data_IF_300245231701
#
_entry.id   IF_300245231701
#
_cell.length_a   1.000
_cell.length_b   1.000
_cell.length_c   1.000
_cell.angle_alpha   90.00
_cell.angle_beta   90.00
_cell.angle_gamma   90.00
#
_symmetry.space_group_name_H-M   'P 1'
#
loop_
_entity.id
_entity.type
_entity.pdbx_description
1 polymer ?
#
# COMPACT_ATOMS: atom_id res chain seq x y z
N UNK A 1 -8.15 17.34 -29.94
CA UNK A 1 -7.81 16.90 -29.51
C UNK A 1 -8.13 16.19 -27.95
N UNK A 2 -8.98 15.40 -27.67
CA UNK A 2 -9.55 14.91 -26.52
C UNK A 2 -9.29 15.99 -25.17
N UNK A 3 -9.83 16.72 -24.33
CA UNK A 3 -9.71 17.39 -23.38
C UNK A 3 -9.28 16.66 -22.07
N UNK A 4 -8.15 15.77 -21.76
CA UNK A 4 -7.78 15.26 -20.73
C UNK A 4 -8.29 16.32 -19.79
N UNK A 5 -8.70 15.64 -18.31
CA UNK A 5 -9.24 15.93 -17.52
C UNK A 5 -8.30 15.36 -16.28
N UNK A 6 -8.24 14.01 -16.30
CA UNK A 6 -7.71 13.27 -15.23
C UNK A 6 -6.63 12.26 -15.77
N UNK A 7 -5.47 12.59 -14.33
CA UNK A 7 -4.33 11.27 -15.08
C UNK A 7 -4.13 9.90 -13.60
N UNK A 8 -4.58 8.57 -14.25
CA UNK A 8 -3.98 8.15 -13.03
C UNK A 8 -3.02 7.41 -13.30
N UNK A 9 -1.94 7.37 -11.76
CA UNK A 9 -0.48 7.12 -11.99
C UNK A 9 -0.34 5.51 -11.26
N UNK A 10 0.08 4.31 -11.77
CA UNK A 10 0.72 3.59 -11.09
C UNK A 10 1.54 3.97 -10.33
N UNK A 11 2.05 3.17 -9.31
CA UNK A 11 3.31 3.20 -8.41
C UNK A 11 4.83 2.53 -8.98
N UNK A 12 4.33 1.32 -8.41
CA UNK A 12 5.36 0.25 -9.32
C UNK A 12 6.15 0.57 -10.50
N UNK A 13 7.31 0.68 -10.84
CA UNK A 13 7.64 0.46 -11.95
C UNK A 13 6.81 2.01 -12.81
N UNK A 14 6.19 2.85 -12.27
CA UNK A 14 6.26 4.41 -13.12
C UNK A 14 6.20 5.27 -12.37
N UNK A 15 6.20 5.53 -10.65
CA UNK A 15 6.26 6.55 -10.70
C UNK A 15 7.72 6.32 -9.47
N UNK A 16 7.87 5.07 -9.08
CA UNK A 16 8.75 4.83 -8.07
C UNK A 16 9.62 4.16 -8.79
N UNK A 17 11.00 4.38 -8.47
CA UNK A 17 12.39 4.32 -9.02
C UNK A 17 12.89 3.04 -8.68
N UNK A 18 14.58 3.35 -8.70
CA UNK A 18 15.06 1.95 -8.40
C UNK A 18 15.67 2.17 -6.74
N UNK A 19 15.49 2.83 -6.10
CA UNK A 19 15.00 2.93 -4.45
C UNK A 19 13.87 2.43 -4.37
N UNK A 20 13.01 2.17 -5.10
CA UNK A 20 11.45 2.35 -4.82
C UNK A 20 10.93 3.42 -3.77
N UNK A 21 11.01 3.98 -4.58
CA UNK A 21 10.99 5.91 -3.45
C UNK A 21 10.85 6.73 -4.87
N UNK A 22 9.38 7.61 -4.76
CA UNK A 22 8.83 8.27 -5.78
C UNK A 22 10.03 9.66 -5.75
N UNK A 23 10.53 10.52 -6.90
CA UNK A 23 11.34 11.64 -6.23
C UNK A 23 11.34 12.81 -5.61
N UNK A 24 11.64 14.12 -5.77
CA UNK A 24 11.46 14.97 -5.78
C UNK A 24 10.73 15.65 -6.87
N UNK A 25 11.60 15.34 -8.01
CA UNK A 25 11.04 15.58 -9.18
C UNK A 25 9.54 15.31 -9.41
N UNK A 26 9.05 14.05 -9.14
CA UNK A 26 8.22 13.48 -9.58
C UNK A 26 6.90 14.28 -8.81
N UNK A 27 7.30 14.51 -7.50
CA UNK A 27 6.24 15.33 -6.91
C UNK A 27 6.51 16.84 -7.22
N UNK A 28 7.28 17.43 -7.58
CA UNK A 28 7.42 18.88 -8.77
C UNK A 28 6.51 18.71 -10.17
N UNK A 29 6.31 17.60 -10.84
CA UNK A 29 6.05 17.64 -11.52
C UNK A 29 4.43 17.05 -11.67
N UNK A 30 4.25 16.78 -10.75
CA UNK A 30 2.53 16.13 -10.44
C UNK A 30 1.98 17.56 -9.85
N UNK A 31 2.76 18.45 -8.81
CA UNK A 31 1.91 19.41 -8.69
C UNK A 31 1.66 20.73 -9.77
N UNK A 32 2.37 20.92 -10.63
CA UNK A 32 2.69 21.65 -12.22
C UNK A 32 1.26 20.85 -12.95
N UNK A 33 1.37 19.50 -12.99
CA UNK A 33 0.36 19.13 -13.51
C UNK A 33 -1.16 19.57 -12.25
N UNK A 34 -1.53 19.62 -11.52
CA UNK A 34 -2.51 20.18 -11.13
C UNK A 34 -2.54 21.30 -10.40
N UNK A 35 -1.71 22.61 -11.17
CA UNK A 35 -1.71 23.81 -10.87
C UNK A 35 -2.57 24.36 -12.48
N UNK A 36 -2.29 23.55 -13.23
CA UNK A 36 -2.86 23.65 -14.44
C UNK A 36 -4.21 22.86 -14.94
N UNK A 37 -4.51 22.36 -13.38
CA UNK A 37 -5.67 22.28 -13.49
C UNK A 37 -6.47 20.72 -13.88
N UNK A 38 -5.41 20.11 -14.18
CA UNK A 38 -5.44 18.34 -14.07
C UNK A 38 -5.45 17.62 -12.84
N UNK A 39 -6.48 16.56 -12.81
CA UNK A 39 -6.99 15.67 -11.74
C UNK A 39 -5.72 14.45 -11.58
N UNK A 40 -4.96 14.61 -10.92
CA UNK A 40 -3.84 13.47 -10.28
C UNK A 40 -4.04 12.88 -9.35
N UNK A 41 -4.59 11.08 -10.04
CA UNK A 41 -4.91 9.83 -8.97
C UNK A 41 -3.82 8.95 -9.06
N UNK A 42 -3.35 8.31 -7.73
CA UNK A 42 -2.74 7.30 -7.62
C UNK A 42 -3.42 5.88 -7.60
N UNK A 43 -3.31 4.61 -8.19
CA UNK A 43 -4.39 3.96 -8.82
C UNK A 43 -3.20 2.59 -8.58
N UNK A 44 -3.00 1.77 -7.15
CA UNK A 44 -1.85 0.86 -6.75
C UNK A 44 -2.25 -0.40 -5.64
N UNK A 45 -1.39 -1.08 -6.34
CA UNK A 45 -1.58 -2.30 -5.53
C UNK A 45 -1.34 -2.49 -3.76
N UNK A 46 -0.01 -1.76 -3.72
CA UNK A 46 -0.09 -1.30 -2.51
C UNK A 46 -0.74 -0.88 -1.72
N UNK A 47 -0.69 -1.21 -0.53
CA UNK A 47 -1.77 -1.18 0.86
C UNK A 47 -1.89 0.61 1.02
N UNK A 48 -2.57 1.26 1.48
CA UNK A 48 -2.38 2.65 2.25
C UNK A 48 -1.46 3.46 3.03
N UNK A 49 -1.38 2.51 3.68
CA UNK A 49 0.03 2.80 5.13
C UNK A 49 0.78 2.64 4.30
N UNK A 50 1.55 1.76 3.56
CA UNK A 50 3.10 1.61 2.58
C UNK A 50 3.14 3.14 1.60
N UNK A 51 1.75 3.77 1.29
CA UNK A 51 1.97 4.88 0.30
C UNK A 51 3.04 6.08 1.13
N UNK A 52 2.48 6.35 2.09
CA UNK A 52 3.49 7.66 3.16
C UNK A 52 4.53 6.99 2.74
N UNK A 53 5.31 6.46 2.85
CA UNK A 53 6.45 5.85 3.06
C UNK A 53 7.36 5.99 2.26
N UNK A 54 6.68 5.80 0.81
CA UNK A 54 7.58 5.75 -0.37
C UNK A 54 7.70 7.00 -1.54
N UNK A 55 6.59 8.18 -0.85
CA UNK A 55 6.45 9.26 -1.49
C UNK A 55 7.56 10.28 -0.48
N UNK A 56 7.94 11.45 -1.24
CA UNK A 56 8.41 12.33 -0.75
C UNK A 56 7.23 13.22 0.20
N UNK A 57 7.77 13.99 1.56
CA UNK A 57 7.31 14.82 2.32
C UNK A 57 6.67 15.96 1.42
N UNK A 58 5.43 15.86 1.62
CA UNK A 58 4.30 17.45 1.17
C UNK A 58 3.92 16.78 -0.18
N UNK A 59 4.06 15.32 -0.92
CA UNK A 59 3.42 14.66 -1.64
C UNK A 59 1.93 14.73 -1.63
N UNK A 60 1.20 15.21 -2.55
CA UNK A 60 -0.15 15.41 -2.60
C UNK A 60 -0.21 14.74 -4.15
N UNK A 61 -1.50 14.33 -4.32
CA UNK A 61 -2.45 13.97 -5.40
C UNK A 61 -4.01 14.29 -4.96
N UNK A 62 -4.92 14.05 -5.51
CA UNK A 62 -6.64 14.54 -5.70
C UNK A 62 -7.20 12.92 -4.61
N UNK A 63 -6.26 12.01 -5.51
CA UNK A 63 -7.17 10.35 -4.61
C UNK A 63 -6.21 9.41 -4.93
N UNK A 64 -6.33 8.51 -4.31
CA UNK A 64 -6.07 7.06 -4.29
C UNK A 64 -6.62 6.15 -4.42
N UNK A 65 -6.48 5.44 -5.19
CA UNK A 65 -7.31 3.85 -5.40
C UNK A 65 -6.17 3.11 -4.82
N UNK A 66 -6.40 2.15 -3.55
CA UNK A 66 -4.84 1.59 -2.76
C UNK A 66 -5.43 -0.11 -2.70
N UNK A 67 -4.28 -1.13 -2.36
CA UNK A 67 -4.51 -2.06 -1.94
C UNK A 67 -5.75 -2.85 -3.17
N UNK A 68 -5.32 -3.01 -4.36
CA UNK A 68 -5.89 -3.52 -5.83
C UNK A 68 -7.20 -2.82 -6.01
N UNK A 69 -7.11 -1.55 -5.76
CA UNK A 69 -8.62 -1.42 -5.80
C UNK A 69 -9.68 -1.44 -5.09
N UNK A 70 -9.42 -2.04 -3.51
CA UNK A 70 -10.43 -2.48 -2.69
C UNK A 70 -10.57 -1.19 -1.55
N UNK A 71 -9.54 0.01 -1.77
CA UNK A 71 -10.00 1.08 -1.10
C UNK A 71 -9.60 2.19 -2.01
N UNK A 72 -10.45 3.56 -1.78
CA UNK A 72 -10.72 4.73 -2.81
C UNK A 72 -10.67 5.75 -1.80
N UNK A 73 -9.84 7.02 -1.96
CA UNK A 73 -10.35 8.57 -0.89
C UNK A 73 -9.87 9.42 -2.16
N UNK A 74 -10.59 10.51 -2.02
CA UNK A 74 -10.81 11.51 -2.47
C UNK A 74 -10.07 12.43 -1.59
N UNK A 75 -9.58 13.24 -1.76
CA UNK A 75 -8.95 14.46 -0.90
C UNK A 75 -8.84 14.10 0.66
N UNK A 76 -8.56 13.19 1.00
CA UNK A 76 -8.46 12.75 2.49
C UNK A 76 -9.99 11.65 3.39
N UNK A 77 -10.72 12.14 1.99
CA UNK A 77 -12.53 11.40 2.53
C UNK A 77 -12.12 10.31 1.62
N UNK A 78 -12.63 8.96 2.50
CA UNK A 78 -12.94 7.66 2.16
C UNK A 78 -14.11 7.45 1.16
N UNK A 79 -13.87 7.16 0.10
CA UNK A 79 -15.47 6.60 -0.90
C UNK A 79 -15.70 5.52 -0.62
N UNK A 80 -15.37 4.70 -0.39
CA UNK A 80 -15.22 2.86 -0.14
C UNK A 80 -14.08 2.35 0.10
N UNK A 81 -14.42 1.23 0.73
CA UNK A 81 -13.56 0.33 1.38
C UNK A 81 -14.19 -0.74 1.58
N UNK A 82 -13.82 -1.86 0.75
CA UNK A 82 -13.64 -2.88 0.82
C UNK A 82 -13.12 -4.19 1.49
N UNK A 83 -13.80 -4.83 3.03
CA UNK A 83 -12.97 -5.60 3.62
C UNK A 83 -13.40 -6.82 3.83
N UNK A 84 -12.58 -8.08 4.22
CA UNK A 84 -13.34 -9.41 4.68
C UNK A 84 -13.43 -9.05 6.23
N UNK A 85 -14.46 -9.97 6.63
CA UNK A 85 -15.00 -9.59 7.64
C UNK A 85 -14.08 -10.66 8.58
N UNK A 86 -13.89 -9.96 9.60
CA UNK A 86 -12.37 -11.19 10.71
C UNK A 86 -13.08 -12.32 10.95
N UNK A 87 -14.51 -13.05 10.97
CA UNK A 87 -14.55 -14.05 10.82
C UNK A 87 -13.81 -15.20 9.33
N UNK A 88 -13.64 -14.66 7.97
CA UNK A 88 -13.14 -14.93 6.98
C UNK A 88 -11.67 -15.06 7.01
N UNK A 89 -11.01 -14.33 7.98
CA UNK A 89 -9.68 -13.43 7.70
C UNK A 89 -9.50 -14.72 8.58
N UNK A 90 -10.35 -15.04 9.72
CA UNK A 90 -9.48 -16.03 10.79
C UNK A 90 -9.34 -17.00 10.08
N UNK A 91 -10.70 -17.47 9.49
CA UNK A 91 -10.68 -19.17 8.65
C UNK A 91 -9.74 -18.66 7.74
N UNK A 92 -9.22 -18.03 6.82
CA UNK A 92 -8.19 -17.53 5.79
C UNK A 92 -6.85 -17.63 6.45
N UNK A 93 -6.75 -17.55 7.53
CA UNK A 93 -5.54 -17.56 8.00
C UNK A 93 -5.29 -19.40 8.79
N UNK A 94 -6.30 -19.30 9.64
CA UNK A 94 -6.01 -20.89 9.98
C UNK A 94 -5.92 -22.54 8.78
N UNK A 95 -6.66 -21.82 7.56
CA UNK A 95 -6.44 -22.50 6.97
C UNK A 95 -4.82 -22.47 5.83
N UNK A 96 -3.93 -21.37 6.30
CA UNK A 96 -2.67 -21.25 5.85
C UNK A 96 -1.80 -21.95 6.74
N UNK A 97 -2.24 -21.27 7.74
CA UNK A 97 -1.59 -22.41 9.08
C UNK A 97 -1.12 -23.78 8.62
N UNK A 98 -2.32 -24.34 8.51
CA UNK A 98 -2.74 -25.43 8.60
C UNK A 98 -1.87 -26.28 6.99
N UNK A 99 -2.12 -25.54 6.46
CA UNK A 99 -1.16 -25.74 4.90
C UNK A 99 0.12 -25.06 4.88
N UNK A 100 0.79 -24.79 6.09
CA UNK A 100 2.15 -24.11 5.78
C UNK A 100 2.25 -23.29 4.52
N UNK A 101 0.90 -22.70 4.29
CA UNK A 101 1.18 -21.57 3.49
C UNK A 101 1.69 -20.07 3.83
N UNK A 102 2.53 -19.38 3.30
CA UNK A 102 2.60 -18.03 3.25
C UNK A 102 1.29 -17.43 3.43
N UNK A 103 1.25 -16.54 4.34
CA UNK A 103 0.30 -14.94 3.76
C UNK A 103 0.26 -14.11 4.39
N UNK A 104 -0.53 -12.83 4.22
CA UNK A 104 -0.47 -11.52 5.02
C UNK A 104 -1.33 -11.15 4.77
N UNK A 105 -1.37 -10.13 5.62
CA UNK A 105 -3.21 -9.43 6.18
C UNK A 105 -2.82 -8.13 6.04
N UNK A 106 -3.54 -7.54 5.38
CA UNK A 106 -2.90 -5.75 5.43
C UNK A 106 -4.19 -5.56 5.86
N UNK A 107 -4.24 -4.68 7.57
CA UNK A 107 -5.03 -4.15 8.05
C UNK A 107 -4.94 -2.49 7.30
N UNK A 108 -6.08 -1.78 7.13
CA UNK A 108 -6.36 -0.48 6.85
C UNK A 108 -5.63 0.52 7.79
N UNK A 109 -5.43 0.30 8.64
CA UNK A 109 -5.12 1.79 9.94
C UNK A 109 -3.91 1.15 10.39
N UNK A 110 -3.13 -0.16 10.20
CA UNK A 110 -2.02 -0.88 10.50
C UNK A 110 -1.27 -1.17 9.39
N UNK A 111 -0.09 -1.71 10.33
CA UNK A 111 1.53 -2.42 9.49
C UNK A 111 0.69 -3.66 8.65
N UNK A 112 1.12 -4.42 7.71
CA UNK A 112 1.14 -5.35 7.36
C UNK A 112 1.75 -6.42 8.13
N UNK A 113 0.34 -7.57 8.31
CA UNK A 113 1.12 -8.85 9.40
C UNK A 113 1.38 -9.98 8.60
N UNK A 114 2.39 -10.33 8.82
CA UNK A 114 2.82 -11.77 7.86
C UNK A 114 3.36 -12.96 9.05
N UNK A 115 3.01 -14.26 8.85
CA UNK A 115 3.73 -15.28 9.62
C UNK A 115 4.68 -15.49 9.69
N UNK A 116 5.61 -15.48 8.62
CA UNK A 116 6.72 -16.41 8.51
C UNK A 116 8.59 -15.21 8.49
N UNK A 117 8.99 -14.97 9.54
CA UNK A 117 10.07 -14.29 9.85
C UNK A 117 11.55 -14.83 8.91
N UNK A 118 11.31 -16.04 8.18
CA UNK A 118 12.43 -17.06 8.02
C UNK A 118 12.77 -17.44 6.38
N UNK A 119 11.46 -16.74 5.73
CA UNK A 119 12.08 -17.00 4.02
C UNK A 119 12.88 -16.00 3.25
N UNK A 120 14.14 -16.49 2.94
CA UNK A 120 15.08 -16.06 2.62
C UNK A 120 14.94 -15.05 1.83
N UNK A 121 13.83 -15.07 0.73
CA UNK A 121 13.16 -14.10 -0.24
C UNK A 121 12.37 -12.76 0.65
N UNK A 122 11.99 -12.90 1.87
CA UNK A 122 11.28 -12.12 2.39
C UNK A 122 12.42 -11.20 3.27
N UNK A 123 13.57 -11.70 3.20
CA UNK A 123 15.07 -11.31 4.13
C UNK A 123 15.20 -10.24 2.66
N UNK A 124 15.66 -10.83 1.60
CA UNK A 124 15.97 -9.84 0.54
C UNK A 124 14.92 -8.89 0.22
N UNK A 125 13.50 -9.50 -0.03
CA UNK A 125 13.12 -8.18 -0.25
C UNK A 125 12.55 -7.01 0.74
N UNK A 126 12.52 -7.47 2.27
CA UNK A 126 12.98 -6.55 3.11
C UNK A 126 14.13 -5.81 3.49
N UNK A 127 14.95 -6.30 2.95
CA UNK A 127 16.68 -5.52 2.70
C UNK A 127 16.10 -4.21 1.70
N UNK A 128 15.88 -4.58 0.40
CA UNK A 128 15.34 -3.68 -0.64
C UNK A 128 14.54 -2.64 -0.01
N UNK A 129 13.21 -2.65 0.50
CA UNK A 129 12.32 -2.06 1.14
C UNK A 129 13.32 -1.41 2.09
N UNK A 130 13.76 -0.53 3.10
CA UNK A 130 13.96 0.15 4.23
C UNK A 130 12.68 0.09 5.12
N UNK A 131 12.58 -1.00 6.29
CA UNK A 131 11.04 -1.50 6.80
C UNK A 131 10.81 0.15 7.29
N UNK A 132 10.02 0.38 7.00
CA UNK A 132 9.79 1.54 8.62
C UNK A 132 9.99 0.80 9.71
N UNK A 133 10.03 1.35 10.97
CA UNK A 133 10.39 1.18 12.42
C UNK A 133 9.57 0.41 13.01
N UNK A 134 8.29 -0.19 11.87
CA UNK A 134 7.10 -0.98 11.92
C UNK A 134 6.57 -1.99 11.01
N UNK A 135 7.58 -2.50 10.41
CA UNK A 135 7.63 -3.78 10.01
C UNK A 135 7.02 -4.83 10.76
N UNK A 136 6.32 -4.77 11.79
CA UNK A 136 6.41 -6.39 12.49
C UNK A 136 5.91 -7.23 11.83
N UNK A 137 6.82 -8.06 11.91
CA UNK A 137 6.91 -9.64 11.72
C UNK A 137 6.19 -9.99 12.60
N UNK A 138 4.98 -10.67 12.34
CA UNK A 138 3.97 -11.07 13.50
C UNK A 138 4.25 -12.59 14.36
N UNK A 139 4.72 -12.09 15.26
CA UNK A 139 4.74 -13.80 15.72
C UNK A 139 3.35 -14.45 16.20
N UNK A 140 3.46 -15.74 16.09
CA UNK A 140 1.94 -16.85 16.19
C UNK A 140 0.87 -15.65 17.16
N UNK A 141 1.85 -15.27 18.18
CA UNK A 141 0.49 -14.94 19.32
C UNK A 141 -0.26 -13.95 18.70
N UNK A 142 -0.04 -12.94 18.59
CA UNK A 142 -1.22 -11.97 18.30
C UNK A 142 -2.52 -12.46 17.46
N UNK A 143 -2.52 -13.62 16.31
CA UNK A 143 -3.49 -14.32 16.02
C UNK A 143 -4.21 -15.20 16.80
N UNK A 144 -3.69 -15.23 18.35
CA UNK A 144 -4.48 -15.11 19.02
C UNK A 144 -4.99 -14.66 20.65
N UNK A 145 -4.27 -13.11 19.73
CA UNK A 145 -4.87 -11.68 20.90
C UNK A 145 -6.26 -11.33 19.87
N UNK A 146 -7.06 -11.84 19.19
CA UNK A 146 -8.18 -11.35 18.72
C UNK A 146 -8.11 -10.31 17.44
N UNK A 147 -7.52 -10.51 16.38
CA UNK A 147 -7.85 -10.17 15.30
C UNK A 147 -9.76 -10.22 14.84
#
# INVERSE_FOLDING_TARGET
>A
MKNIKAIFLDMDGTILHENNKASEYTKQVINELREQNYKVFLATGRSYSEISQLVPDGFTVDGIISSNGTSGEIHGDNLFRHSLTLERVQKIVELAKKQHIYYEVFPFESNRISLKEDEDWMKEMISTIEPPDACLLYTSDAADEGL
#
